data_IF_168777158806
#
_entry.id   IF_168777158806
#
_cell.length_a   1.000
_cell.length_b   1.000
_cell.length_c   1.000
_cell.angle_alpha   90.00
_cell.angle_beta   90.00
_cell.angle_gamma   90.00
#
_symmetry.space_group_name_H-M   'P 1'
#
loop_
_entity.id
_entity.type
_entity.pdbx_description
1 polymer ?
#
# COMPACT_ATOMS: atom_id res chain seq x y z
N UNK A 1 5.72 21.99 20.39
CA UNK A 1 5.78 20.28 21.06
C UNK A 1 5.39 19.43 20.19
N UNK A 2 4.10 19.03 20.79
CA UNK A 2 3.00 18.07 20.25
C UNK A 2 3.56 17.82 18.77
N UNK A 3 2.62 18.48 17.71
CA UNK A 3 2.93 18.66 16.41
C UNK A 3 4.41 18.44 16.01
N UNK A 4 4.95 18.80 16.27
CA UNK A 4 6.39 18.81 15.61
C UNK A 4 6.63 17.07 15.66
N UNK A 5 6.22 16.73 16.73
CA UNK A 5 6.41 15.46 17.12
C UNK A 5 5.76 14.28 16.74
N UNK A 6 4.33 14.64 16.11
CA UNK A 6 3.27 13.68 15.37
C UNK A 6 4.08 13.86 13.99
N UNK A 7 4.42 14.84 13.54
CA UNK A 7 4.54 15.21 12.26
C UNK A 7 6.35 14.61 12.33
N UNK A 8 7.19 14.56 12.79
CA UNK A 8 8.09 13.50 13.22
C UNK A 8 8.03 12.44 13.07
N UNK A 9 7.14 11.73 13.59
CA UNK A 9 6.65 10.22 14.08
C UNK A 9 6.12 9.84 12.69
N UNK A 10 5.04 10.91 11.91
CA UNK A 10 4.31 10.02 10.39
C UNK A 10 5.05 10.85 9.47
N UNK A 11 6.28 10.97 9.71
CA UNK A 11 7.00 12.01 8.15
C UNK A 11 7.14 11.13 7.07
N UNK A 12 6.38 9.89 6.72
CA UNK A 12 5.58 9.31 5.53
C UNK A 12 4.59 9.30 5.09
N UNK A 13 3.86 10.29 5.78
CA UNK A 13 2.53 10.32 5.76
C UNK A 13 1.65 8.95 5.59
N UNK A 14 1.59 8.37 6.24
CA UNK A 14 1.16 7.10 7.05
C UNK A 14 0.81 7.11 8.53
N UNK A 15 -0.02 6.65 8.73
CA UNK A 15 -0.58 6.01 10.15
C UNK A 15 -1.14 4.47 10.08
N UNK A 16 -1.29 3.48 11.40
CA UNK A 16 -1.66 2.13 11.33
C UNK A 16 -3.19 2.60 11.64
N UNK A 17 -3.74 3.91 12.30
CA UNK A 17 -4.79 4.38 12.36
C UNK A 17 -6.29 4.65 11.01
N UNK A 18 -4.77 5.07 10.04
CA UNK A 18 -5.28 5.96 9.30
C UNK A 18 -5.54 4.68 8.10
N UNK A 19 -4.57 3.33 8.09
CA UNK A 19 -4.99 2.25 7.41
C UNK A 19 -6.36 1.70 8.04
N UNK A 20 -6.27 1.40 9.08
CA UNK A 20 -7.56 1.01 9.48
C UNK A 20 -9.24 1.89 9.41
N UNK A 21 -8.55 3.15 9.11
CA UNK A 21 -9.62 3.77 8.70
C UNK A 21 -10.35 3.64 6.96
N UNK A 22 -9.06 3.13 6.54
CA UNK A 22 -9.50 3.27 5.01
C UNK A 22 -10.32 1.71 5.34
N UNK A 23 -9.68 0.62 5.67
CA UNK A 23 -10.03 -0.69 5.41
C UNK A 23 -11.82 -0.47 5.95
N UNK A 24 -11.95 0.60 6.73
CA UNK A 24 -13.19 0.52 7.40
C UNK A 24 -14.04 1.40 6.34
N UNK A 25 -13.76 2.07 5.18
CA UNK A 25 -14.52 3.26 4.76
C UNK A 25 -14.30 2.82 3.30
N UNK A 26 -13.44 2.16 2.66
CA UNK A 26 -13.95 1.69 1.12
C UNK A 26 -14.60 0.55 0.93
N UNK A 27 -15.63 0.43 0.17
CA UNK A 27 -16.14 -0.90 -0.07
C UNK A 27 -14.87 -2.09 -0.58
N UNK A 28 -15.94 -3.28 -0.45
CA UNK A 28 -15.04 -4.54 -1.09
C UNK A 28 -14.69 -4.10 -2.87
N UNK A 29 -13.53 -3.55 -3.11
CA UNK A 29 -13.47 -3.90 -4.75
C UNK A 29 -13.21 -2.36 -5.12
N UNK A 30 -13.61 -1.52 -4.42
CA UNK A 30 -13.06 0.44 -4.52
C UNK A 30 -11.60 0.42 -4.85
N UNK A 31 -11.38 0.85 -6.31
CA UNK A 31 -10.47 1.55 -6.30
C UNK A 31 -10.35 2.98 -6.01
N UNK A 32 -9.56 3.51 -5.59
CA UNK A 32 -9.40 5.12 -5.11
C UNK A 32 -7.73 4.77 -5.25
N UNK A 33 -7.87 6.63 -5.47
CA UNK A 33 -6.13 7.40 -5.47
C UNK A 33 -5.64 7.74 -4.14
N UNK A 34 -5.05 7.27 -3.63
CA UNK A 34 -3.86 7.84 -2.34
C UNK A 34 -2.80 9.09 -2.38
N UNK A 35 -3.09 9.77 -1.88
CA UNK A 35 -1.81 10.57 -1.56
C UNK A 35 -1.44 10.03 -0.45
N UNK A 36 0.44 9.91 -0.79
CA UNK A 36 1.39 9.60 0.53
C UNK A 36 2.52 9.93 0.03
N UNK A 37 3.55 10.75 1.38
CA UNK A 37 4.83 10.37 0.63
C UNK A 37 4.93 12.00 -0.49
N UNK A 38 4.15 12.61 -0.64
CA UNK A 38 4.26 13.23 -2.08
C UNK A 38 4.31 12.98 -2.69
N UNK A 39 3.75 11.50 -3.24
CA UNK A 39 3.02 10.61 -4.36
C UNK A 39 1.47 10.20 -4.19
N UNK A 40 0.83 9.98 -5.53
CA UNK A 40 -0.24 9.37 -6.03
C UNK A 40 -0.29 8.39 -6.20
N UNK A 41 -0.94 7.26 -5.81
CA UNK A 41 -0.85 5.62 -6.05
C UNK A 41 -2.55 5.20 -6.12
N UNK A 42 -2.71 4.40 -7.15
CA UNK A 42 -3.70 3.49 -7.19
C UNK A 42 -4.13 2.33 -5.84
N UNK A 43 -4.61 2.63 -5.12
CA UNK A 43 -5.33 1.51 -4.11
C UNK A 43 -6.62 0.82 -4.72
N UNK A 44 -6.43 -0.40 -4.09
CA UNK A 44 -7.72 -1.07 -4.34
C UNK A 44 -8.26 -2.01 -2.63
N UNK A 45 -9.22 -2.14 -2.26
CA UNK A 45 -9.86 -2.90 -1.40
C UNK A 45 -10.29 -4.20 -1.58
N UNK A 46 -9.27 -5.13 -0.98
CA UNK A 46 -9.73 -6.77 -1.42
C UNK A 46 -9.54 -7.60 -0.29
N UNK A 47 -10.37 -8.80 0.03
CA UNK A 47 -10.40 -9.05 1.14
C UNK A 47 -10.34 -8.51 2.70
N UNK A 48 -10.89 -7.26 2.38
CA UNK A 48 -10.90 -6.59 3.65
C UNK A 48 -9.29 -5.83 4.25
N UNK A 49 -8.01 -5.86 3.15
CA UNK A 49 -6.86 -5.47 3.00
C UNK A 49 -7.09 -4.10 1.97
N UNK A 50 -5.99 -3.35 2.08
CA UNK A 50 -5.65 -2.54 1.50
C UNK A 50 -4.68 -2.71 0.27
N UNK A 51 -4.60 -2.63 -1.29
CA UNK A 51 -3.35 -2.85 -2.15
C UNK A 51 -2.86 -1.58 -3.00
N UNK A 52 -2.02 -1.25 -3.10
CA UNK A 52 -1.29 -0.11 -3.63
C UNK A 52 -1.11 -0.98 -4.96
N UNK A 53 -1.89 -0.66 -6.13
CA UNK A 53 -0.79 -1.05 -7.58
C UNK A 53 0.99 -0.53 -7.55
N UNK A 54 1.26 -1.57 -7.37
CA UNK A 54 2.71 -1.46 -8.05
C UNK A 54 2.95 -0.61 -9.85
N UNK A 55 3.67 0.38 -9.45
CA UNK A 55 3.71 1.13 -10.68
C UNK A 55 5.81 1.58 -11.13
N UNK A 56 6.49 0.83 -9.94
CA UNK A 56 7.92 1.07 -10.39
C UNK A 56 8.43 0.28 -11.78
N UNK A 57 9.25 0.79 -12.28
CA UNK A 57 9.62 0.43 -13.33
C UNK A 57 10.75 -0.93 -13.74
N UNK A 58 11.38 -0.80 -12.56
CA UNK A 58 12.23 -1.86 -11.71
C UNK A 58 11.58 -3.09 -11.64
N UNK A 59 9.60 -2.94 -11.83
CA UNK A 59 9.08 -4.55 -11.61
C UNK A 59 8.36 -4.93 -13.29
N UNK A 60 8.86 -4.28 -14.49
CA UNK A 60 8.58 -4.35 -15.66
C UNK A 60 8.53 -5.86 -16.41
N UNK A 61 9.28 -6.33 -15.66
CA UNK A 61 9.47 -7.99 -16.29
C UNK A 61 9.04 -9.25 -14.92
N UNK A 62 8.44 -8.29 -13.69
CA UNK A 62 7.77 -9.12 -13.09
C UNK A 62 6.46 -9.53 -12.85
N UNK A 63 5.98 -10.12 -14.19
CA UNK A 63 4.64 -9.97 -14.08
C UNK A 63 3.60 -10.42 -13.62
N UNK A 64 4.12 -11.15 -12.25
CA UNK A 64 3.55 -11.67 -11.22
C UNK A 64 3.43 -10.37 -9.99
N UNK A 65 4.28 -9.32 -10.09
CA UNK A 65 4.54 -8.25 -9.06
C UNK A 65 3.56 -7.21 -9.62
N UNK A 66 2.25 -7.49 -9.10
CA UNK A 66 0.63 -5.99 -9.72
C UNK A 66 0.66 -5.36 -8.23
N UNK A 67 0.21 -5.86 -7.43
CA UNK A 67 -0.02 -5.43 -6.25
C UNK A 67 1.11 -5.16 -4.67
N UNK A 68 0.63 -4.09 -4.01
CA UNK A 68 1.66 -4.17 -2.49
C UNK A 68 0.82 -4.30 -1.83
N UNK A 69 0.65 -4.93 -0.25
CA UNK A 69 0.15 -4.22 0.86
C UNK A 69 0.32 -3.16 1.29
N UNK A 70 -0.54 -2.81 1.26
CA UNK A 70 -0.46 -1.33 2.07
C UNK A 70 0.01 -1.28 3.46
N UNK A 71 1.43 -0.61 3.57
CA UNK A 71 2.10 -1.25 5.18
C UNK A 71 2.59 0.36 5.58
N UNK A 72 2.64 0.90 6.55
CA UNK A 72 3.29 1.91 7.02
C UNK A 72 4.93 2.07 7.24
N UNK A 73 5.39 1.20 7.38
CA UNK A 73 6.85 0.85 7.48
C UNK A 73 7.23 0.45 5.61
N UNK A 74 6.74 0.08 4.87
CA UNK A 74 7.01 -0.09 3.76
C UNK A 74 7.60 -1.55 3.49
N UNK A 75 7.64 -2.30 4.76
CA UNK A 75 8.04 -4.04 4.80
C UNK A 75 6.78 -4.62 4.25
N UNK A 76 6.29 -4.51 3.09
CA UNK A 76 5.35 -5.08 2.62
C UNK A 76 5.51 -6.44 1.93
N UNK A 77 4.47 -7.39 1.34
CA UNK A 77 4.10 -8.20 0.76
C UNK A 77 3.45 -7.82 -0.69
N UNK A 78 4.24 -8.34 -1.49
CA UNK A 78 3.97 -8.49 -3.59
C UNK A 78 2.35 -9.48 -3.52
N UNK A 79 1.73 -9.24 -4.27
CA UNK A 79 1.19 -10.31 -5.04
C UNK A 79 0.64 -9.82 -6.56
N UNK A 80 0.19 -10.63 -7.00
CA UNK A 80 -0.08 -11.24 -8.36
C UNK A 80 -1.04 -10.14 -8.55
N UNK A 81 -2.03 -10.14 -9.73
CA UNK A 81 -3.12 -9.45 -10.10
C UNK A 81 -4.44 -10.47 -9.96
N UNK A 82 -4.13 -11.36 -9.12
CA UNK A 82 -4.89 -12.19 -8.50
C UNK A 82 -5.43 -12.22 -7.24
N UNK A 83 -4.19 -11.19 -6.97
CA UNK A 83 -3.81 -11.11 -5.09
C UNK A 83 -3.43 -12.39 -4.55
N UNK A 84 -2.89 -13.23 -4.78
CA UNK A 84 -2.05 -14.52 -4.55
C UNK A 84 -0.82 -13.97 -3.83
N UNK A 85 -0.12 -14.12 -3.23
CA UNK A 85 1.12 -13.90 -2.50
C UNK A 85 2.18 -14.37 -3.46
N UNK A 86 2.82 -12.98 -4.00
CA UNK A 86 4.21 -13.14 -4.65
C UNK A 86 5.10 -14.16 -3.51
N UNK A 87 5.67 -15.54 -3.68
CA UNK A 87 6.80 -15.75 -2.94
C UNK A 87 8.03 -15.56 -4.15
N UNK A 88 8.99 -14.72 -3.04
CA UNK A 88 10.35 -14.30 -3.78
C UNK A 88 11.24 -16.02 -3.76
N UNK A 89 10.91 -16.69 -5.23
CA UNK A 89 12.34 -17.10 -5.36
C UNK A 89 13.50 -16.92 -5.57
N UNK A 90 13.95 -16.88 -3.97
CA UNK A 90 15.63 -16.28 -3.60
C UNK A 90 16.16 -15.53 -4.82
N UNK A 91 16.44 -14.42 -5.03
CA UNK A 91 17.71 -13.64 -5.88
C UNK A 91 19.26 -14.53 -5.37
#
# INVERSE_FOLDING_TARGET
VLLSEFLSRTSNQLTDHGIERLQKTMEEGELAVLFRNNHFSTICMHQGQVYSLVTDIGYEKEGEVVWELLSVDGNSQFFSSHFTPHEEIHR
#
